data_IF_650861484136
#
_entry.id   IF_650861484136
#
_cell.length_a   1.000
_cell.length_b   1.000
_cell.length_c   1.000
_cell.angle_alpha   90.00
_cell.angle_beta   90.00
_cell.angle_gamma   90.00
#
_symmetry.space_group_name_H-M   'P 1'
#
loop_
_entity.id
_entity.type
_entity.pdbx_description
1 polymer ?
#
# COMPACT_ATOMS: atom_id res chain seq x y z
N UNK A 1 42.47 28.99 11.59
CA UNK A 1 41.85 27.93 10.53
C UNK A 1 40.74 28.11 10.13
N UNK A 2 40.47 28.47 8.72
CA UNK A 2 39.83 28.83 8.40
C UNK A 2 38.34 27.63 8.56
N UNK A 3 36.98 27.97 8.57
CA UNK A 3 36.46 26.97 8.56
C UNK A 3 35.45 27.25 7.03
N UNK A 4 35.84 26.15 6.35
CA UNK A 4 35.52 25.37 5.14
C UNK A 4 33.81 25.22 5.40
N UNK A 5 32.96 26.09 4.93
CA UNK A 5 31.73 26.23 4.78
C UNK A 5 31.96 25.20 3.74
N UNK A 6 31.37 23.87 4.12
CA UNK A 6 30.95 22.67 2.79
C UNK A 6 29.62 22.90 2.70
N UNK A 7 28.91 23.18 1.17
CA UNK A 7 27.95 22.98 0.45
C UNK A 7 27.51 21.59 0.02
N UNK A 8 26.42 21.01 0.15
CA UNK A 8 25.74 20.19 -0.48
C UNK A 8 24.87 20.47 -1.50
N UNK A 9 24.60 20.44 -2.57
CA UNK A 9 23.83 20.56 -3.38
C UNK A 9 23.12 18.84 -3.48
N UNK A 10 21.48 19.04 -3.56
CA UNK A 10 20.83 18.06 -3.24
C UNK A 10 20.20 17.73 -5.08
N UNK A 11 21.00 16.65 -5.48
CA UNK A 11 20.22 16.53 -7.03
C UNK A 11 19.25 15.54 -7.27
N UNK A 12 18.97 14.47 -6.50
CA UNK A 12 17.90 13.53 -7.04
C UNK A 12 17.59 13.30 -4.91
N UNK A 13 16.31 12.81 -5.36
CA UNK A 13 15.68 12.05 -4.36
C UNK A 13 14.34 10.88 -4.77
N UNK A 14 15.07 9.98 -4.04
CA UNK A 14 14.24 9.02 -4.12
C UNK A 14 13.94 8.06 -3.02
N UNK A 15 12.15 7.59 -3.46
CA UNK A 15 11.19 6.94 -2.69
C UNK A 15 11.21 5.87 -2.53
N UNK A 16 11.49 4.55 -2.42
CA UNK A 16 11.67 3.19 -2.48
C UNK A 16 10.21 2.88 -2.06
N UNK A 17 9.10 2.31 -2.80
CA UNK A 17 7.90 1.83 -2.42
C UNK A 17 7.72 0.17 -2.91
N UNK A 18 7.10 -0.42 -2.07
CA UNK A 18 6.80 -2.11 -2.18
C UNK A 18 5.48 -1.70 -2.79
N UNK A 19 5.03 -2.38 -4.27
CA UNK A 19 3.86 -2.26 -4.39
C UNK A 19 2.87 -3.10 -4.27
N UNK A 20 3.07 -3.94 -3.41
CA UNK A 20 2.44 -4.93 -3.08
C UNK A 20 1.42 -4.50 -1.86
N UNK A 21 2.30 -3.84 -0.85
CA UNK A 21 1.87 -3.01 0.30
C UNK A 21 1.78 -1.53 0.16
N UNK A 22 2.24 -0.60 -0.84
CA UNK A 22 2.07 0.48 -0.62
C UNK A 22 3.25 1.55 0.08
N UNK A 23 3.90 0.58 0.61
CA UNK A 23 4.66 1.04 2.04
C UNK A 23 6.04 1.16 1.89
N UNK A 24 6.82 2.01 2.28
CA UNK A 24 8.11 2.53 1.98
C UNK A 24 9.08 1.00 2.37
N UNK A 25 9.86 1.03 1.61
CA UNK A 25 10.70 -0.13 1.70
C UNK A 25 11.81 0.26 3.03
N UNK A 26 11.96 0.00 3.69
CA UNK A 26 13.05 -0.12 4.71
C UNK A 26 13.85 -0.68 5.73
N UNK A 27 14.80 -0.32 5.77
CA UNK A 27 16.23 -1.66 6.38
C UNK A 27 16.64 -2.71 5.19
N UNK A 28 16.70 -2.26 4.31
CA UNK A 28 17.15 -2.99 3.25
C UNK A 28 18.32 -2.88 3.04
N UNK A 29 19.15 -3.91 2.15
CA UNK A 29 20.48 -3.64 1.81
C UNK A 29 20.14 -2.65 -0.25
N UNK A 30 20.77 -1.80 -0.68
CA UNK A 30 19.81 -1.19 -1.16
C UNK A 30 21.27 -0.62 -2.58
N UNK A 31 21.28 -0.85 -3.58
CA UNK A 31 22.06 -1.04 -4.58
C UNK A 31 21.88 0.01 -5.54
N UNK A 32 21.89 1.30 -6.24
CA UNK A 32 21.77 2.25 -7.11
C UNK A 32 22.72 2.35 -7.92
N UNK A 33 22.38 1.99 -9.22
CA UNK A 33 23.42 2.25 -10.60
C UNK A 33 23.34 3.26 -11.51
N UNK A 34 24.30 3.59 -12.04
CA UNK A 34 23.73 4.00 -13.37
C UNK A 34 24.76 3.45 -14.61
N UNK A 35 23.84 2.85 -15.14
CA UNK A 35 24.55 1.40 -16.15
C UNK A 35 25.51 0.87 -15.34
N UNK A 36 27.04 0.63 -15.21
CA UNK A 36 28.13 0.13 -14.46
C UNK A 36 28.79 0.65 -13.61
N UNK A 37 28.31 2.23 -13.36
CA UNK A 37 28.91 2.73 -12.01
C UNK A 37 27.78 2.75 -10.83
N UNK A 38 28.13 2.55 -9.63
CA UNK A 38 27.46 2.20 -8.25
C UNK A 38 27.38 3.77 -8.03
N UNK A 39 26.30 4.27 -7.73
CA UNK A 39 26.04 6.05 -7.33
C UNK A 39 25.78 5.48 -5.77
N UNK A 40 26.45 6.63 -5.10
CA UNK A 40 26.36 6.27 -3.35
C UNK A 40 25.42 7.19 -3.19
N UNK A 41 23.79 7.14 -2.82
CA UNK A 41 23.18 7.93 -2.34
C UNK A 41 23.08 7.08 -0.64
N UNK A 42 22.72 8.35 -0.15
CA UNK A 42 22.01 8.65 1.69
C UNK A 42 21.08 8.30 1.78
N UNK A 43 20.67 7.39 3.13
CA UNK A 43 19.43 6.63 3.29
C UNK A 43 19.02 7.91 4.12
N UNK A 44 17.95 8.37 4.26
CA UNK A 44 17.12 8.85 5.26
C UNK A 44 15.95 8.60 6.29
N UNK A 45 15.48 7.41 6.09
CA UNK A 45 14.33 6.92 6.54
C UNK A 45 13.41 6.65 5.64
N UNK A 46 12.39 6.09 6.38
CA UNK A 46 11.31 5.64 5.54
C UNK A 46 11.65 4.99 4.11
N UNK A 47 12.25 4.91 3.79
CA UNK A 47 12.64 4.20 2.08
C UNK A 47 12.86 5.82 1.14
N UNK A 48 13.15 6.54 1.98
CA UNK A 48 14.34 7.78 0.92
C UNK A 48 15.33 7.96 1.11
N UNK A 49 15.89 7.64 0.09
CA UNK A 49 17.98 7.85 -0.72
C UNK A 49 17.39 9.20 -1.22
N UNK A 50 18.74 10.17 -0.52
CA UNK A 50 19.06 11.39 -1.62
C UNK A 50 20.97 11.42 -2.11
N UNK A 51 20.67 11.74 -3.30
CA UNK A 51 21.69 12.04 -3.76
C UNK A 51 22.44 13.62 -4.34
N UNK A 52 23.46 13.78 -3.58
CA UNK A 52 24.29 15.35 -3.46
C UNK A 52 25.70 15.15 -4.41
N UNK A 53 25.74 16.10 -4.77
CA UNK A 53 27.31 16.69 -5.30
C UNK A 53 27.30 15.77 -6.76
N UNK A 54 26.35 14.99 -7.29
CA UNK A 54 26.37 14.07 -8.43
C UNK A 54 26.19 14.61 -9.85
N UNK A 55 25.90 16.34 -9.93
CA UNK A 55 25.49 16.58 -10.91
C UNK A 55 23.55 16.54 -11.27
N UNK A 56 23.33 17.07 -12.10
CA UNK A 56 21.78 17.31 -12.75
C UNK A 56 22.01 16.76 -14.69
N UNK A 57 22.25 15.08 -14.33
CA UNK A 57 22.58 14.96 -16.14
C UNK A 57 21.68 13.15 -16.18
N UNK A 58 20.90 13.70 -17.04
CA UNK A 58 20.34 12.38 -17.02
C UNK A 58 20.62 11.08 -17.32
N UNK A 59 20.00 9.78 -16.56
CA UNK A 59 20.96 8.61 -16.31
C UNK A 59 19.59 7.49 -16.66
N UNK A 60 20.22 7.06 -16.65
CA UNK A 60 19.51 4.87 -16.25
C UNK A 60 19.69 5.07 -14.92
N UNK A 61 19.11 4.64 -14.12
CA UNK A 61 19.37 4.40 -12.35
C UNK A 61 18.47 3.17 -12.39
N UNK A 62 19.28 2.44 -12.37
CA UNK A 62 19.07 0.94 -11.95
C UNK A 62 19.29 0.63 -10.25
N UNK A 63 18.35 0.03 -9.61
CA UNK A 63 17.46 -0.13 -7.87
C UNK A 63 17.81 -1.84 -8.39
N UNK A 64 18.38 -1.40 -7.34
CA UNK A 64 18.67 -3.55 -6.65
C UNK A 64 18.02 -3.34 -5.01
N UNK A 65 17.32 -3.74 -4.87
CA UNK A 65 16.92 -4.00 -3.71
C UNK A 65 16.65 -5.92 -3.21
N UNK A 66 17.22 -6.28 -1.89
CA UNK A 66 17.09 -7.70 -1.71
C UNK A 66 15.82 -8.40 -1.62
N UNK A 67 15.43 -8.66 -2.32
CA UNK A 67 14.29 -9.22 -2.00
C UNK A 67 13.27 -8.55 -2.72
N UNK A 68 13.64 -8.17 -4.31
CA UNK A 68 12.45 -6.96 -5.17
C UNK A 68 13.19 -7.28 -6.36
N UNK A 69 12.70 -7.31 -7.25
CA UNK A 69 12.86 -7.04 -8.94
C UNK A 69 14.03 -5.64 -9.15
N UNK A 70 15.13 -6.39 -9.57
CA UNK A 70 15.79 -4.96 -10.25
C UNK A 70 15.23 -4.15 -11.29
N UNK A 71 14.81 -3.05 -10.78
CA UNK A 71 14.03 -2.32 -11.46
C UNK A 71 14.79 -0.89 -12.09
N UNK A 72 14.36 -0.32 -13.22
CA UNK A 72 15.09 0.57 -13.76
C UNK A 72 14.10 1.80 -14.28
N UNK A 73 14.79 2.84 -14.09
CA UNK A 73 14.12 4.17 -14.33
C UNK A 73 14.79 5.18 -14.95
N UNK A 74 14.31 5.68 -15.77
CA UNK A 74 14.82 7.14 -16.22
C UNK A 74 14.50 8.23 -15.96
N UNK A 75 15.65 9.03 -15.79
CA UNK A 75 15.88 10.06 -15.06
C UNK A 75 16.08 11.30 -15.75
N UNK A 76 15.11 11.68 -16.30
CA UNK A 76 15.67 13.48 -17.09
C UNK A 76 15.15 14.42 -16.26
N UNK A 77 15.92 14.83 -16.11
CA UNK A 77 16.13 16.12 -14.96
C UNK A 77 15.40 17.28 -15.39
N UNK A 78 15.15 17.59 -16.83
CA UNK A 78 13.98 18.34 -17.43
C UNK A 78 12.64 18.27 -16.61
N UNK A 79 12.01 17.13 -16.33
CA UNK A 79 10.72 16.81 -15.96
C UNK A 79 10.46 16.62 -14.63
N UNK A 80 11.59 16.71 -13.84
CA UNK A 80 11.58 16.72 -12.15
C UNK A 80 11.85 18.24 -11.78
N UNK A 81 11.23 18.75 -10.31
CA UNK A 81 11.36 19.44 -9.97
C UNK A 81 12.55 20.19 -9.76
N UNK A 82 12.54 21.70 -10.09
CA UNK A 82 13.85 22.37 -10.10
C UNK A 82 14.44 21.95 -8.30
N UNK A 83 13.29 22.52 -7.74
CA UNK A 83 13.89 22.22 -6.42
C UNK A 83 13.80 21.30 -5.87
N UNK A 84 13.16 21.04 -5.46
CA UNK A 84 13.35 18.73 -4.79
C UNK A 84 13.02 17.75 -6.03
N UNK A 85 13.95 17.36 -6.40
CA UNK A 85 14.03 16.56 -8.18
C UNK A 85 13.48 15.09 -7.05
N UNK A 86 12.59 14.66 -7.40
CA UNK A 86 11.75 13.34 -6.76
C UNK A 86 11.58 12.51 -7.70
N UNK A 87 11.70 11.33 -7.54
CA UNK A 87 11.11 9.90 -7.76
C UNK A 87 10.76 8.91 -6.91
N UNK A 88 9.40 8.53 -7.23
CA UNK A 88 8.89 7.66 -6.50
C UNK A 88 9.28 6.28 -7.40
N UNK A 89 10.11 5.25 -6.45
CA UNK A 89 10.29 3.72 -7.49
C UNK A 89 9.69 2.76 -6.80
N UNK A 90 8.33 2.60 -7.24
CA UNK A 90 7.70 1.15 -7.14
C UNK A 90 8.32 -0.37 -7.14
N UNK A 91 8.48 -0.97 -6.66
CA UNK A 91 9.52 -2.14 -6.52
C UNK A 91 8.47 -3.51 -6.74
N UNK A 92 8.73 -4.18 -7.03
CA UNK A 92 8.12 -5.75 -7.56
C UNK A 92 9.01 -6.68 -6.37
N UNK A 93 8.19 -6.96 -5.25
CA UNK A 93 8.98 -8.03 -4.46
C UNK A 93 9.10 -9.31 -5.30
N UNK A 94 10.53 -9.98 -5.32
CA UNK A 94 10.81 -11.52 -6.03
C UNK A 94 10.06 -12.42 -4.93
N UNK A 95 8.60 -13.08 -5.24
CA UNK A 95 7.91 -14.14 -4.46
C UNK A 95 9.06 -15.11 -3.81
N UNK A 96 9.86 -15.23 -4.61
CA UNK A 96 11.12 -16.75 -3.83
C UNK A 96 11.57 -15.95 -2.79
N UNK A 97 11.48 -15.22 -2.79
CA UNK A 97 12.38 -14.50 -1.41
C UNK A 97 11.79 -14.29 -0.05
N UNK A 98 10.94 -13.95 -0.40
CA UNK A 98 9.40 -13.35 0.50
C UNK A 98 8.82 -15.40 0.92
N UNK A 99 10.00 -16.35 1.92
CA UNK A 99 9.14 -17.35 1.86
C UNK A 99 7.88 -17.90 1.34
N UNK A 100 7.12 -18.58 0.60
CA UNK A 100 6.31 -18.82 -0.40
C UNK A 100 5.11 -18.95 0.98
N UNK A 101 5.83 -18.84 2.38
CA UNK A 101 4.65 -18.98 3.48
C UNK A 101 3.70 -17.44 3.81
N UNK A 102 4.42 -16.64 2.68
CA UNK A 102 4.12 -14.89 4.07
C UNK A 102 3.05 -14.38 2.84
N UNK A 103 2.65 -14.44 1.69
CA UNK A 103 2.33 -14.16 0.83
C UNK A 103 1.03 -15.08 -0.26
N UNK A 104 -0.09 -14.51 0.06
CA UNK A 104 -1.02 -15.30 -0.84
C UNK A 104 -1.31 -14.90 -2.09
N UNK A 105 -1.85 -15.01 -2.85
CA UNK A 105 -2.26 -14.22 -4.21
C UNK A 105 -3.79 -14.85 -4.93
N UNK A 106 -4.44 -13.56 -5.35
CA UNK A 106 -5.94 -13.65 -5.68
C UNK A 106 -5.65 -13.12 -6.96
N UNK A 107 -5.54 -14.47 -8.24
CA UNK A 107 -5.79 -13.69 -9.78
C UNK A 107 -6.44 -14.02 -10.63
N UNK A 108 -7.39 -14.05 -11.70
CA UNK A 108 -7.87 -14.46 -12.31
C UNK A 108 -8.39 -13.52 -13.68
N UNK A 109 -9.84 -13.49 -14.07
CA UNK A 109 -10.01 -12.58 -15.24
C UNK A 109 -11.53 -12.64 -14.65
N UNK A 110 -11.95 -11.08 -14.71
CA UNK A 110 -13.48 -10.93 -15.03
C UNK A 110 -13.68 -9.22 -15.50
N UNK A 111 -14.33 -9.91 -16.52
CA UNK A 111 -14.09 -8.51 -17.40
C UNK A 111 -15.25 -7.41 -16.55
N UNK A 112 -15.09 -6.44 -17.28
CA UNK A 112 -15.26 -4.89 -16.59
C UNK A 112 -14.69 -4.78 -14.84
N UNK A 113 -13.90 -5.63 -14.03
CA UNK A 113 -13.57 -5.25 -13.36
C UNK A 113 -12.40 -4.31 -13.71
N UNK A 114 -12.84 -3.35 -12.61
CA UNK A 114 -11.91 -1.42 -12.46
C UNK A 114 -11.15 -1.60 -11.14
N UNK A 115 -11.54 -1.92 -10.18
CA UNK A 115 -11.09 -1.88 -8.98
C UNK A 115 -11.42 -3.26 -8.07
N UNK A 116 -9.86 -3.53 -7.25
CA UNK A 116 -10.25 -4.85 -6.24
C UNK A 116 -9.12 -4.32 -5.03
N UNK A 117 -9.82 -4.59 -3.40
CA UNK A 117 -9.04 -4.11 -2.42
C UNK A 117 -9.61 -5.31 -1.53
N UNK A 118 -8.48 -4.94 -0.32
CA UNK A 118 -8.99 -5.89 0.65
C UNK A 118 -8.19 -5.25 1.84
N UNK A 119 -9.33 -6.19 2.57
CA UNK A 119 -8.68 -5.92 4.57
C UNK A 119 -8.61 -6.96 4.91
N UNK A 120 -7.74 -7.28 6.20
CA UNK A 120 -7.41 -8.12 6.87
C UNK A 120 -8.87 -8.61 7.88
N UNK A 121 -9.50 -9.46 7.99
CA UNK A 121 -10.61 -9.47 9.13
C UNK A 121 -9.92 -10.22 10.43
N UNK A 122 -8.60 -10.92 10.59
CA UNK A 122 -8.17 -11.55 11.26
C UNK A 122 -6.96 -10.36 12.35
N UNK A 123 -6.60 -9.67 11.44
CA UNK A 123 -5.84 -8.54 11.79
C UNK A 123 -5.67 -7.07 12.36
N UNK A 124 -7.01 -6.81 12.41
CA UNK A 124 -7.02 -5.17 12.52
C UNK A 124 -5.85 -4.35 13.15
N UNK A 125 -5.91 -3.13 12.16
CA UNK A 125 -4.47 -2.19 13.08
C UNK A 125 -4.68 -1.41 14.33
N UNK A 126 -6.22 -1.33 14.37
CA UNK A 126 -7.09 -0.84 15.55
C UNK A 126 -8.08 -0.88 15.79
N UNK A 127 -9.00 -0.41 16.67
CA UNK A 127 -10.31 -0.79 16.89
C UNK A 127 -11.06 0.60 17.10
N UNK A 128 -12.54 1.11 16.36
CA UNK A 128 -13.10 2.24 16.33
C UNK A 128 -13.57 2.71 18.11
N UNK A 129 -13.23 3.36 18.37
CA UNK A 129 -13.32 3.87 19.68
C UNK A 129 -14.75 5.04 19.86
N UNK A 130 -14.90 5.68 18.76
CA UNK A 130 -15.63 6.90 18.55
C UNK A 130 -15.56 7.15 17.07
N UNK A 131 -16.25 7.60 16.54
CA UNK A 131 -16.42 8.30 15.50
C UNK A 131 -17.20 9.89 15.44
N UNK A 132 -16.56 11.34 15.11
CA UNK A 132 -17.32 12.08 15.02
C UNK A 132 -17.77 13.31 13.73
N UNK A 133 -18.72 13.14 13.10
CA UNK A 133 -18.68 13.40 11.59
C UNK A 133 -18.61 14.77 11.10
N UNK A 134 -18.87 15.77 12.38
CA UNK A 134 -18.93 17.22 11.95
C UNK A 134 -17.24 17.92 12.49
N UNK A 135 -16.46 16.56 13.01
CA UNK A 135 -15.07 16.85 13.06
C UNK A 135 -13.88 16.57 11.95
N UNK A 136 -14.76 15.37 11.54
CA UNK A 136 -13.98 14.63 10.61
C UNK A 136 -13.01 13.75 11.53
N UNK A 137 -13.35 13.81 12.62
CA UNK A 137 -12.39 12.93 13.08
C UNK A 137 -12.97 11.43 13.70
N UNK A 138 -11.98 10.39 13.86
CA UNK A 138 -12.10 9.31 14.37
C UNK A 138 -11.20 9.15 15.59
N UNK A 139 -11.58 8.71 16.86
CA UNK A 139 -10.62 8.36 18.33
C UNK A 139 -11.13 6.81 18.07
N UNK A 140 -9.86 6.17 18.34
CA UNK A 140 -9.22 5.26 18.98
C UNK A 140 -9.55 4.47 20.46
N UNK A 141 -10.15 3.38 20.44
CA UNK A 141 -9.86 2.74 21.68
C UNK A 141 -8.00 2.73 22.03
N UNK A 142 -7.62 2.30 21.73
CA UNK A 142 -6.00 2.22 21.78
C UNK A 142 -5.14 2.80 20.93
N UNK A 143 -3.92 3.72 21.36
CA UNK A 143 -2.50 3.66 20.76
C UNK A 143 -2.19 2.92 19.93
N UNK A 144 -2.38 2.93 18.76
CA UNK A 144 -1.41 1.99 17.42
C UNK A 144 -1.28 3.04 16.64
N UNK A 145 0.30 3.12 16.22
CA UNK A 145 0.90 4.00 15.25
C UNK A 145 0.11 3.60 13.72
N UNK A 146 -1.00 4.13 13.70
CA UNK A 146 -1.40 3.93 12.14
C UNK A 146 -0.94 5.57 11.86
N UNK A 147 0.05 5.04 10.27
CA UNK A 147 0.65 6.22 9.09
C UNK A 147 -0.55 7.26 8.97
N UNK A 148 0.03 8.38 7.70
CA UNK A 148 -0.45 8.93 7.01
C UNK A 148 -1.33 7.42 5.64
N UNK A 149 -2.34 6.90 5.95
CA UNK A 149 -2.39 6.21 5.16
C UNK A 149 -3.92 5.95 4.72
N UNK A 150 -4.26 4.73 3.59
CA UNK A 150 -5.53 4.67 3.32
C UNK A 150 -5.81 3.08 4.10
N UNK A 151 -7.25 3.25 5.21
CA UNK A 151 -7.55 2.63 5.45
C UNK A 151 -9.27 2.37 5.53
N UNK A 152 -9.46 1.14 6.39
CA UNK A 152 -11.13 1.11 5.96
C UNK A 152 -11.53 0.65 7.47
N UNK A 153 -12.77 1.60 7.82
CA UNK A 153 -13.54 0.76 8.97
C UNK A 153 -14.49 -0.36 8.37
N UNK A 154 -14.39 -1.79 8.80
CA UNK A 154 -14.61 -2.47 8.56
C UNK A 154 -15.84 -2.68 9.24
N UNK A 155 -17.08 -2.68 8.75
CA UNK A 155 -18.47 -2.85 9.12
C UNK A 155 -19.09 -4.15 9.18
N UNK A 156 -18.91 -5.35 10.24
CA UNK A 156 -19.13 -6.78 10.67
C UNK A 156 -20.58 -6.74 10.00
N UNK A 157 -21.66 -6.02 10.52
CA UNK A 157 -23.27 -6.04 10.43
C UNK A 157 -23.31 -6.60 8.61
N UNK A 158 -22.65 -5.22 7.92
CA UNK A 158 -23.25 -5.68 6.19
C UNK A 158 -22.30 -6.55 5.54
N UNK A 159 -20.99 -6.78 6.33
CA UNK A 159 -19.80 -7.67 5.72
C UNK A 159 -19.20 -6.48 4.48
N UNK A 160 -19.62 -5.49 4.89
CA UNK A 160 -18.50 -4.40 4.09
C UNK A 160 -17.55 -3.12 4.92
N UNK A 161 -16.81 -2.74 3.62
CA UNK A 161 -15.58 -1.62 4.50
C UNK A 161 -16.37 -0.27 3.91
N UNK A 162 -15.59 1.09 4.51
CA UNK A 162 -16.10 2.33 4.03
C UNK A 162 -13.92 2.69 4.28
N UNK A 163 -14.07 3.24 2.98
CA UNK A 163 -12.44 3.80 3.01
C UNK A 163 -12.16 5.06 3.49
N UNK A 164 -11.36 5.17 4.51
CA UNK A 164 -11.12 6.43 4.82
C UNK A 164 -9.28 7.01 4.60
N UNK A 165 -9.16 8.04 4.48
CA UNK A 165 -7.51 8.52 4.69
C UNK A 165 -7.10 9.68 5.63
N UNK A 166 -6.07 9.09 6.77
CA UNK A 166 -5.14 10.39 7.42
C UNK A 166 -4.90 11.27 7.36
N UNK A 167 -5.10 11.88 7.20
CA UNK A 167 -4.12 13.34 6.98
C UNK A 167 -4.06 13.80 8.43
N UNK A 168 -4.52 13.70 9.61
CA UNK A 168 -3.26 14.26 10.81
C UNK A 168 -4.23 12.87 11.89
N UNK A 169 -2.73 13.21 12.89
CA UNK A 169 -2.86 12.65 14.06
C UNK A 169 -2.79 13.75 14.85
N UNK A 170 -3.16 13.52 16.26
CA UNK A 170 -2.53 13.82 17.17
C UNK A 170 -1.55 13.34 18.38
N UNK A 171 -1.03 13.83 18.88
CA UNK A 171 0.91 13.39 19.44
C UNK A 171 0.44 12.13 20.16
N UNK A 172 -0.99 11.93 20.65
CA UNK A 172 -0.81 10.43 21.21
C UNK A 172 -1.66 9.70 20.55
N UNK A 173 -1.91 9.61 19.56
CA UNK A 173 -2.20 9.32 18.44
C UNK A 173 -3.90 8.35 18.35
N UNK A 174 -4.54 9.12 19.64
CA UNK A 174 -5.96 8.52 19.93
C UNK A 174 -6.64 8.77 19.06
N UNK A 175 -6.29 10.30 18.28
CA UNK A 175 -7.29 10.71 17.68
C UNK A 175 -6.93 11.26 15.95
N UNK A 176 -7.48 10.67 15.56
CA UNK A 176 -7.30 10.51 13.58
C UNK A 176 -8.02 11.54 12.77
N UNK A 177 -7.82 12.77 12.18
CA UNK A 177 -8.36 13.71 11.68
C UNK A 177 -7.88 12.83 10.13
N UNK A 178 -9.29 12.58 9.42
CA UNK A 178 -9.69 12.12 7.85
C UNK A 178 -9.95 13.11 7.13
N UNK A 179 -9.60 13.01 5.63
CA UNK A 179 -10.16 13.39 4.73
C UNK A 179 -11.21 14.24 4.27
N UNK A 180 -12.23 12.84 4.52
CA UNK A 180 -13.73 13.04 3.63
C UNK A 180 -14.60 12.18 5.09
N UNK A 181 -15.76 12.82 5.08
CA UNK A 181 -16.57 12.30 6.16
C UNK A 181 -17.23 10.61 5.84
N UNK A 182 -17.38 9.28 6.36
CA UNK A 182 -17.79 8.37 6.84
C UNK A 182 -19.35 8.37 6.33
N UNK A 183 -19.93 7.58 5.02
CA UNK A 183 -20.91 7.65 5.17
C UNK A 183 -21.65 6.36 5.65
N UNK A 184 -21.17 5.58 6.35
CA UNK A 184 -21.82 5.09 7.04
C UNK A 184 -21.95 5.43 8.82
N UNK A 185 -23.10 5.03 9.30
CA UNK A 185 -22.92 4.95 10.77
C UNK A 185 -21.99 3.94 11.22
N UNK A 186 -21.16 4.30 11.97
CA UNK A 186 -19.71 3.79 12.60
C UNK A 186 -20.18 3.52 14.00
N UNK A 187 -19.94 1.97 14.16
CA UNK A 187 -20.32 1.85 15.73
C UNK A 187 -19.13 1.47 16.44
N UNK A 188 -18.97 1.57 17.99
CA UNK A 188 -17.94 1.34 18.90
C UNK A 188 -17.10 -0.15 18.50
N UNK A 189 -16.37 -0.47 18.45
CA UNK A 189 -15.54 -1.43 18.34
C UNK A 189 -15.71 -2.15 17.12
N UNK A 190 -15.25 -1.67 16.00
CA UNK A 190 -15.63 -1.77 14.55
C UNK A 190 -14.21 -2.01 14.22
N UNK A 191 -13.79 -2.54 14.03
CA UNK A 191 -12.11 -2.41 12.61
C UNK A 191 -11.53 -1.51 12.34
N UNK A 192 -10.64 -1.38 12.60
CA UNK A 192 -9.58 -0.56 11.47
C UNK A 192 -8.61 -1.11 10.88
N UNK A 193 -8.35 -1.47 9.79
CA UNK A 193 -7.54 -2.27 8.94
C UNK A 193 -6.98 -1.68 7.73
N UNK A 194 -5.60 -1.62 7.59
CA UNK A 194 -4.81 -1.08 6.14
C UNK A 194 -5.33 -1.55 5.07
N UNK A 195 -5.98 -0.86 4.27
CA UNK A 195 -6.45 -1.29 2.54
C UNK A 195 -4.95 -1.84 1.96
N UNK A 196 -5.20 -3.11 1.57
CA UNK A 196 -4.22 -3.92 0.26
C UNK A 196 -4.82 -3.63 -0.71
N UNK A 197 -4.17 -2.73 -1.46
CA UNK A 197 -5.01 -2.58 -3.09
C UNK A 197 -4.21 -3.65 -4.25
N UNK A 198 -5.11 -4.51 -5.39
CA UNK A 198 -4.69 -5.07 -5.98
C UNK A 198 -4.53 -4.40 -7.49
N UNK A 199 -4.29 -5.17 -8.47
CA UNK A 199 -3.99 -4.18 -9.82
C UNK A 199 -5.28 -5.12 -10.55
N UNK A 200 -5.40 -3.82 -11.94
CA UNK A 200 -6.50 -4.55 -12.51
C UNK A 200 -5.78 -3.97 -13.87
N UNK A 201 -6.47 -4.51 -15.31
CA UNK A 201 -6.33 -4.45 -16.26
C UNK A 201 -7.45 -4.03 -17.85
N UNK A 202 -7.09 -3.39 -18.64
CA UNK A 202 -8.34 -3.49 -19.39
C UNK A 202 -9.21 -4.88 -20.32
N UNK A 203 -8.42 -5.39 -20.14
CA UNK A 203 -8.98 -7.43 -20.57
C UNK A 203 -9.34 -7.82 -19.21
N UNK A 204 -9.76 -7.19 -17.57
CA UNK A 204 -10.20 -7.97 -17.11
C UNK A 204 -9.45 -8.87 -16.31
N UNK A 205 -8.01 -8.47 -16.15
CA UNK A 205 -7.35 -9.48 -15.53
C UNK A 205 -6.92 -8.33 -14.19
N UNK A 206 -6.93 -9.40 -12.96
CA UNK A 206 -7.37 -8.60 -11.90
C UNK A 206 -5.64 -9.48 -10.94
N UNK A 207 -4.88 -8.77 -10.09
CA UNK A 207 -4.08 -9.47 -9.33
C UNK A 207 -4.06 -8.52 -7.86
N UNK A 208 -4.47 -9.62 -6.82
CA UNK A 208 -4.22 -8.71 -5.27
C UNK A 208 -3.57 -9.73 -4.23
N UNK A 209 -2.34 -9.03 -3.87
CA UNK A 209 -1.84 -9.89 -3.50
C UNK A 209 -1.50 -9.78 -1.84
N UNK A 210 -2.22 -10.99 -0.85
CA UNK A 210 -2.00 -10.50 0.64
C UNK A 210 -1.04 -10.90 1.38
N UNK A 211 -0.50 -10.30 2.54
CA UNK A 211 -0.19 -11.14 3.69
C UNK A 211 -0.40 -11.90 4.08
N UNK A 212 -0.05 -13.24 4.70
CA UNK A 212 -0.59 -14.21 5.07
C UNK A 212 -0.07 -13.99 7.03
N UNK A 213 -0.91 -13.81 7.60
CA UNK A 213 -0.59 -14.02 9.16
C UNK A 213 -0.12 -15.01 9.87
N UNK A 214 0.44 -15.45 10.17
CA UNK A 214 0.75 -17.69 10.89
C UNK A 214 -0.34 -18.04 11.22
N UNK A 215 -1.64 -17.98 11.46
CA UNK A 215 -2.35 -18.46 11.43
C UNK A 215 -3.85 -18.45 10.58
N UNK A 216 -3.49 -18.45 9.58
CA UNK A 216 -4.67 -18.21 8.12
C UNK A 216 -4.82 -16.79 7.99
N UNK A 217 -5.69 -16.41 6.39
CA UNK A 217 -5.57 -15.45 6.28
C UNK A 217 -6.90 -14.94 6.25
N UNK A 218 -7.99 -14.43 6.77
CA UNK A 218 -8.96 -14.10 7.02
C UNK A 218 -9.17 -12.76 5.87
N UNK A 219 -9.76 -12.58 4.74
CA UNK A 219 -9.66 -11.35 3.85
C UNK A 219 -11.46 -10.96 3.45
N UNK A 220 -11.63 -10.03 3.58
CA UNK A 220 -13.10 -9.58 2.88
C UNK A 220 -12.46 -8.56 1.78
N UNK A 221 -12.40 -9.16 0.72
CA UNK A 221 -12.24 -8.54 -0.73
C UNK A 221 -13.31 -7.71 -1.72
N UNK A 222 -12.95 -6.66 -2.04
CA UNK A 222 -14.36 -5.47 -2.67
C UNK A 222 -13.52 -5.74 -3.63
N UNK A 223 -14.56 -5.70 -4.83
CA UNK A 223 -14.47 -5.59 -6.04
C UNK A 223 -15.48 -4.58 -6.92
N UNK A 224 -14.98 -3.70 -7.96
CA UNK A 224 -16.07 -3.43 -8.90
C UNK A 224 -15.69 -3.50 -9.99
N UNK A 225 -17.12 -3.97 -10.79
CA UNK A 225 -17.47 -4.79 -12.09
C UNK A 225 -18.04 -4.10 -12.67
N UNK A 226 -18.12 -3.42 -13.60
CA UNK A 226 -19.52 -2.76 -14.26
C UNK A 226 -20.05 -1.70 -13.68
N UNK A 227 -19.09 -0.73 -12.44
CA UNK A 227 -19.92 0.04 -11.80
C UNK A 227 -20.30 -0.58 -10.62
N UNK A 228 -20.75 -1.56 -10.45
CA UNK A 228 -21.34 -2.20 -8.96
C UNK A 228 -20.12 -2.76 -8.03
N UNK A 229 -20.47 -2.44 -7.02
CA UNK A 229 -19.50 -2.91 -5.90
C UNK A 229 -19.99 -4.33 -5.06
N UNK A 230 -19.43 -5.16 -5.57
CA UNK A 230 -19.10 -6.53 -4.70
C UNK A 230 -18.56 -6.88 -3.82
N UNK A 231 -18.46 -7.67 -2.91
CA UNK A 231 -17.38 -8.16 -1.74
C UNK A 231 -17.37 -9.77 -1.13
N UNK A 232 -16.09 -10.02 -0.84
CA UNK A 232 -16.45 -11.43 -0.95
C UNK A 232 -15.53 -12.15 0.05
N UNK A 233 -15.73 -12.54 1.21
CA UNK A 233 -14.68 -13.20 2.07
C UNK A 233 -14.12 -14.50 1.91
N UNK A 234 -12.34 -14.12 1.19
CA UNK A 234 -11.56 -15.11 1.22
C UNK A 234 -10.53 -15.63 2.54
N UNK A 235 -10.58 -17.00 2.69
CA UNK A 235 -9.97 -17.39 3.51
C UNK A 235 -8.57 -18.32 2.64
N UNK A 236 -7.39 -17.23 2.86
CA UNK A 236 -6.52 -17.78 2.11
C UNK A 236 -5.84 -19.43 2.60
N UNK A 237 -6.29 -20.61 2.68
CA UNK A 237 -5.19 -21.60 3.06
C UNK A 237 -4.29 -22.08 2.69
N UNK A 238 -3.23 -23.26 3.29
CA UNK A 238 -2.10 -23.32 2.65
C UNK A 238 -1.29 -23.73 1.50
N UNK A 239 -2.54 -23.83 0.45
CA UNK A 239 -2.52 -24.37 -0.98
C UNK A 239 -3.22 -23.28 -2.28
N UNK A 240 -3.07 -23.29 -2.96
CA UNK A 240 -3.98 -22.66 -4.42
C UNK A 240 -4.06 -20.97 -4.26
N UNK A 241 -3.36 -20.22 -5.85
CA UNK A 241 -4.14 -19.37 -6.13
C UNK A 241 -5.86 -19.80 -6.41
N UNK A 242 -6.39 -18.76 -5.90
CA UNK A 242 -7.64 -18.69 -5.90
C UNK A 242 -8.11 -17.54 -7.32
N UNK A 243 -9.11 -17.84 -8.05
CA UNK A 243 -10.10 -16.82 -8.63
C UNK A 243 -10.94 -16.40 -7.72
N UNK A 244 -11.63 -15.30 -8.01
CA UNK A 244 -13.32 -14.33 -7.82
C UNK A 244 -14.40 -15.65 -8.54
N UNK A 245 -15.02 -15.99 -7.59
CA UNK A 245 -16.43 -16.74 -8.54
C UNK A 245 -15.90 -17.89 -8.86
N UNK A 246 -14.72 -18.35 -9.12
CA UNK A 246 -14.94 -20.23 -9.15
C UNK A 246 -15.08 -20.98 -7.64
N UNK A 247 -15.28 -20.66 -6.87
CA UNK A 247 -15.99 -21.98 -5.83
C UNK A 247 -17.45 -21.57 -6.08
N UNK A 248 -17.56 -22.68 -6.29
CA UNK A 248 -19.47 -22.64 -6.25
C UNK A 248 -20.03 -23.12 -4.84
N UNK A 249 -19.84 -22.20 -4.15
CA UNK A 249 -19.85 -22.05 -2.83
C UNK A 249 -21.43 -21.22 -2.95
N UNK A 250 -22.71 -21.74 -2.97
CA UNK A 250 -24.17 -20.97 -3.27
C UNK A 250 -23.67 -20.03 -2.12
N UNK A 251 -23.41 -18.62 -2.05
CA UNK A 251 -24.15 -17.94 -2.10
C UNK A 251 -25.09 -16.89 -2.63
N UNK A 252 -26.07 -17.22 -2.81
CA UNK A 252 -27.18 -17.08 -3.55
C UNK A 252 -27.41 -15.23 -4.08
N UNK A 253 -26.28 -15.20 -5.06
CA UNK A 253 -26.98 -14.07 -5.60
C UNK A 253 -28.61 -13.27 -5.27
N UNK A 254 -29.11 -12.62 -4.59
CA UNK A 254 -30.31 -12.20 -4.31
C UNK A 254 -30.90 -11.29 -5.29
N UNK A 255 -31.04 -11.79 -6.06
CA UNK A 255 -32.04 -10.96 -7.26
C UNK A 255 -32.50 -9.55 -6.49
N UNK A 256 -31.91 -8.73 -6.92
CA UNK A 256 -32.51 -7.75 -7.05
C UNK A 256 -33.06 -7.13 -8.53
N UNK A 257 -34.53 -7.39 -8.44
CA UNK A 257 -35.50 -6.84 -9.00
C UNK A 257 -35.54 -5.37 -9.38
#
# INVERSE_FOLDING_TARGET
>A
MAEGNVSYKLDLIVHLLDTTTGLPINQREVMFRNENQIIVMQERGDGTYILLNHGRVDMQLTIKVKGYQDTMIPIKYEELSQQYPTIEAQLIPVIKQYGYHDICSLEGIMPGISDIAAISLTGTDAMLGAYYPKKLTIRLFSTRRLDENDYAVFHKENMEFEEFRIVKKTENGLLLQIKEPLKAECKPEEGIARIVRGMTDVNGRYLLRVRKDGKGTDYLVRYTVNGKIGYERIIFGEQKERSLGQDGCCGSFGSIM
#
